data_IF_810857246754
#
_entry.id   IF_810857246754
#
_cell.length_a   1.000
_cell.length_b   1.000
_cell.length_c   1.000
_cell.angle_alpha   90.00
_cell.angle_beta   90.00
_cell.angle_gamma   90.00
#
_symmetry.space_group_name_H-M   'P 1'
#
loop_
_entity.id
_entity.type
_entity.pdbx_description
1 polymer ?
#
# COMPACT_ATOMS: atom_id res chain seq x y z
N UNK A 1 -4.62 -1.81 -12.20
CA UNK A 1 -3.15 -1.02 -12.26
C UNK A 1 -2.77 -0.85 -10.69
N UNK A 2 -1.42 -1.69 -10.05
CA UNK A 2 -1.54 -1.22 -8.52
C UNK A 2 0.34 -0.54 -8.84
N UNK A 3 0.01 0.41 -8.05
CA UNK A 3 1.15 1.04 -7.56
C UNK A 3 1.59 0.92 -6.78
N UNK A 4 3.13 0.24 -6.44
CA UNK A 4 3.90 -0.21 -5.29
C UNK A 4 5.23 0.93 -4.85
N UNK A 5 4.86 2.01 -4.19
CA UNK A 5 5.95 2.98 -3.65
C UNK A 5 6.67 2.66 -2.84
N UNK A 6 8.88 2.65 -3.04
CA UNK A 6 9.07 2.50 -1.91
C UNK A 6 9.64 3.85 -1.18
N UNK A 7 9.74 3.97 0.04
CA UNK A 7 10.10 4.62 1.24
C UNK A 7 11.36 4.64 1.97
N UNK A 8 11.92 3.03 1.97
CA UNK A 8 12.95 2.48 2.96
C UNK A 8 13.62 3.35 3.24
N UNK A 9 14.27 4.90 3.35
CA UNK A 9 14.82 5.64 3.80
C UNK A 9 16.57 5.06 4.25
N UNK A 10 16.90 4.20 3.72
CA UNK A 10 18.66 3.65 4.29
C UNK A 10 18.62 1.80 4.74
N UNK A 11 17.31 1.33 4.78
CA UNK A 11 17.42 -0.11 5.30
C UNK A 11 16.66 -0.72 4.04
N UNK A 12 16.14 -0.54 2.96
CA UNK A 12 15.72 -1.34 2.27
C UNK A 12 14.59 -2.83 2.57
N UNK A 13 13.91 -2.56 3.48
CA UNK A 13 12.99 -3.42 3.83
C UNK A 13 11.86 -3.06 4.41
N UNK A 14 11.17 -1.88 3.94
CA UNK A 14 9.57 -2.13 4.47
C UNK A 14 9.32 -0.91 3.70
N UNK A 15 8.22 -1.79 3.32
CA UNK A 15 7.13 -1.31 1.61
C UNK A 15 5.68 -0.72 2.28
N UNK A 16 5.33 0.24 1.43
CA UNK A 16 4.41 0.72 1.42
C UNK A 16 3.46 0.22 0.62
N UNK A 17 2.10 0.15 0.41
CA UNK A 17 1.20 -0.08 -0.32
C UNK A 17 -0.33 0.60 -0.46
N UNK A 18 -0.70 0.97 -1.82
CA UNK A 18 -1.96 1.55 -1.83
C UNK A 18 -2.73 0.53 -2.91
N UNK A 19 -3.78 -0.40 -2.29
CA UNK A 19 -4.78 -0.89 -3.19
C UNK A 19 -5.92 -0.48 -3.39
N UNK A 20 -6.00 -0.56 -4.36
CA UNK A 20 -7.13 0.10 -5.27
C UNK A 20 -8.32 -1.14 -5.35
N UNK A 21 -9.11 -1.81 -5.08
CA UNK A 21 -10.39 -2.47 -5.57
C UNK A 21 -11.22 -3.32 -5.54
N UNK A 22 -12.46 -3.38 -6.19
CA UNK A 22 -13.82 -3.59 -5.97
C UNK A 22 -14.13 -4.28 -5.18
N UNK A 23 -13.36 -5.67 -4.82
CA UNK A 23 -13.46 -6.52 -3.77
C UNK A 23 -13.37 -5.88 -2.04
N UNK A 24 -13.02 -5.09 -2.08
CA UNK A 24 -12.84 -4.04 -0.66
C UNK A 24 -14.74 -3.45 -0.26
N UNK A 25 -15.28 -3.37 -1.25
CA UNK A 25 -17.03 -2.96 -1.12
C UNK A 25 -17.81 -4.19 -0.26
N UNK A 26 -18.47 -2.99 0.67
CA UNK A 26 -19.01 -3.61 1.53
C UNK A 26 -17.56 -4.22 2.99
N UNK A 27 -16.92 -4.43 2.72
CA UNK A 27 -15.65 -4.67 3.87
C UNK A 27 -15.64 -3.95 4.70
N UNK A 28 -14.83 -4.09 6.09
CA UNK A 28 -14.63 -3.26 6.69
C UNK A 28 -12.98 -2.94 6.64
N UNK A 29 -12.56 -2.19 7.41
CA UNK A 29 -10.64 -1.97 6.57
C UNK A 29 -9.82 -2.86 7.25
N UNK A 30 -10.29 -4.04 8.30
CA UNK A 30 -9.60 -4.78 9.05
C UNK A 30 -9.67 -6.05 8.08
N UNK A 31 -11.05 -6.62 7.46
CA UNK A 31 -11.14 -7.11 6.94
C UNK A 31 -10.50 -7.02 5.41
N UNK A 32 -10.38 -5.84 5.03
CA UNK A 32 -9.37 -5.66 4.04
C UNK A 32 -7.83 -5.74 3.88
N UNK A 33 -7.29 -5.11 5.51
CA UNK A 33 -5.85 -5.09 5.45
C UNK A 33 -5.58 -7.18 5.48
N UNK A 34 -6.99 -7.66 6.05
CA UNK A 34 -6.28 -8.98 5.88
C UNK A 34 -6.70 -9.53 4.71
N UNK A 35 -6.94 -9.28 3.60
CA UNK A 35 -6.90 -9.69 2.44
C UNK A 35 -5.85 -9.39 1.73
N UNK A 36 -5.12 -8.00 1.84
CA UNK A 36 -4.40 -7.60 1.17
C UNK A 36 -3.03 -8.59 1.74
N UNK A 37 -3.00 -8.69 2.85
CA UNK A 37 -2.03 -9.73 3.93
C UNK A 37 -1.99 -11.32 3.07
N UNK A 38 -2.69 -11.89 3.40
CA UNK A 38 -3.09 -13.19 2.55
C UNK A 38 -2.66 -12.63 1.28
N UNK A 39 -3.16 -12.09 0.41
CA UNK A 39 -2.43 -11.74 -1.03
C UNK A 39 -1.04 -11.19 -1.62
N UNK A 40 -0.11 -10.79 -0.06
CA UNK A 40 0.79 -10.97 0.18
C UNK A 40 1.60 -11.75 1.22
N UNK A 41 1.55 -12.95 1.23
CA UNK A 41 1.98 -13.58 2.45
C UNK A 41 3.11 -14.39 1.83
N UNK A 42 2.98 -14.48 0.38
CA UNK A 42 4.31 -15.21 -0.01
C UNK A 42 5.44 -14.10 0.06
N UNK A 43 4.92 -13.04 -0.47
CA UNK A 43 6.13 -11.94 -0.68
C UNK A 43 6.80 -11.65 0.89
N UNK A 44 6.04 -11.34 1.86
CA UNK A 44 5.91 -11.22 3.19
C UNK A 44 7.08 -12.29 3.76
N UNK A 45 7.29 -13.25 3.26
CA UNK A 45 8.68 -13.99 3.61
C UNK A 45 9.98 -13.51 3.51
N UNK A 46 10.02 -12.19 2.08
CA UNK A 46 11.10 -12.21 1.66
C UNK A 46 11.19 -10.32 2.20
N UNK A 47 10.23 -9.56 2.53
CA UNK A 47 10.35 -7.92 3.03
C UNK A 47 10.34 -8.62 4.45
N UNK A 48 11.05 -7.60 5.33
CA UNK A 48 11.15 -6.90 6.51
C UNK A 48 9.54 -6.49 7.07
N UNK A 49 9.01 -5.36 6.44
CA UNK A 49 8.42 -4.84 6.78
C UNK A 49 6.85 -4.29 5.61
N UNK A 50 5.67 -4.70 5.71
CA UNK A 50 4.68 -4.32 5.12
C UNK A 50 3.65 -3.02 5.84
N UNK A 51 3.30 -2.17 5.30
CA UNK A 51 2.56 -0.79 5.32
C UNK A 51 1.11 -0.69 4.59
N UNK A 52 -0.07 -1.09 5.06
CA UNK A 52 -0.78 -0.30 4.07
C UNK A 52 -1.26 0.73 4.25
N UNK A 53 -0.82 1.64 2.78
CA UNK A 53 -1.64 2.75 3.57
C UNK A 53 -3.30 3.17 2.92
N UNK A 54 -3.54 2.73 2.09
CA UNK A 54 -4.97 2.98 1.30
C UNK A 54 -5.29 1.03 1.45
N UNK A 55 -6.30 0.99 1.60
CA UNK A 55 -6.95 0.12 0.83
C UNK A 55 -8.59 0.39 0.45
N UNK A 56 -8.87 0.65 -0.30
CA UNK A 56 -9.82 1.81 -0.92
C UNK A 56 -10.83 0.81 -2.22
N UNK A 57 -12.25 0.88 -2.53
CA UNK A 57 -12.69 0.74 -3.67
C UNK A 57 -12.62 2.06 -4.45
N UNK A 58 -12.58 1.62 -6.11
CA UNK A 58 -12.40 2.69 -7.01
C UNK A 58 -13.70 3.64 -6.40
N UNK A 59 -14.38 3.41 -5.75
CA UNK A 59 -15.25 4.84 -6.23
C UNK A 59 -15.10 5.59 -4.46
N UNK A 60 -14.34 5.35 -3.80
CA UNK A 60 -13.71 5.97 -2.67
C UNK A 60 -12.20 6.28 -3.02
N UNK A 61 -11.12 5.88 -4.36
CA UNK A 61 -10.24 6.08 -4.72
C UNK A 61 -9.60 7.39 -5.20
N UNK A 62 -9.64 8.69 -4.69
CA UNK A 62 -9.39 9.93 -6.00
C UNK A 62 -8.29 9.97 -5.31
N UNK A 63 -7.06 9.99 -6.74
CA UNK A 63 -6.02 10.31 -7.50
C UNK A 63 -5.54 11.56 -6.75
N UNK A 64 -4.62 11.25 -5.49
CA UNK A 64 -3.84 12.30 -4.55
C UNK A 64 -3.17 13.14 -5.70
N UNK A 65 -3.26 14.58 -6.12
CA UNK A 65 -2.14 15.02 -7.31
C UNK A 65 -0.61 15.20 -6.03
N UNK A 66 -0.49 14.13 -5.39
CA UNK A 66 0.74 14.27 -4.37
C UNK A 66 2.10 13.92 -5.46
N UNK A 67 2.21 14.17 -6.69
CA UNK A 67 3.58 13.52 -7.21
C UNK A 67 4.34 14.66 -7.49
N UNK A 68 4.80 15.43 -6.27
CA UNK A 68 5.89 16.48 -6.05
C UNK A 68 6.59 16.81 -4.63
N UNK A 69 6.93 15.83 -3.90
CA UNK A 69 8.22 16.45 -3.09
C UNK A 69 8.74 15.26 -2.58
N UNK A 70 9.58 14.73 -3.04
CA UNK A 70 10.56 13.85 -2.29
C UNK A 70 12.03 14.25 -3.22
N UNK A 71 12.11 15.43 -3.03
CA UNK A 71 14.01 15.28 -2.99
C UNK A 71 14.54 16.93 -2.60
N UNK A 72 14.99 16.81 -1.22
CA UNK A 72 15.51 17.31 0.04
C UNK A 72 15.88 17.09 1.13
N UNK A 73 17.08 16.00 1.01
CA UNK A 73 17.63 15.92 2.16
C UNK A 73 19.14 16.25 1.62
N UNK A 74 19.70 17.82 2.71
CA UNK A 74 21.00 18.61 2.80
C UNK A 74 22.01 18.84 1.72
#
# INVERSE_FOLDING_TARGET
MWEVIDISGGCGASFEVEVVSEQFEGKRLLERHRMVNAALEEEMKEIHALSIKKAQTPQQWKPSQDSATQTKDA
#
